data_IF_237659161415
#
_entry.id   IF_237659161415
#
_cell.length_a   1.000
_cell.length_b   1.000
_cell.length_c   1.000
_cell.angle_alpha   90.00
_cell.angle_beta   90.00
_cell.angle_gamma   90.00
#
_symmetry.space_group_name_H-M   'P 1'
#
loop_
_entity.id
_entity.type
_entity.pdbx_description
1 polymer ?
#
# COMPACT_ATOMS: atom_id res chain seq x y z
N UNK A 1 16.44 -27.31 -25.62
CA UNK A 1 15.40 -27.24 -26.43
C UNK A 1 14.93 -25.74 -26.21
N UNK A 2 14.67 -24.88 -26.70
CA UNK A 2 13.59 -23.11 -25.95
C UNK A 2 12.31 -24.26 -26.10
N UNK A 3 11.67 -24.03 -25.06
CA UNK A 3 10.06 -24.27 -24.85
C UNK A 3 9.46 -22.52 -25.43
N UNK A 4 9.51 -22.61 -26.52
CA UNK A 4 8.75 -21.40 -26.90
C UNK A 4 7.68 -20.50 -25.94
N UNK A 5 8.00 -19.89 -24.91
CA UNK A 5 6.94 -19.40 -24.37
C UNK A 5 5.57 -18.73 -24.89
N UNK A 6 5.01 -19.48 -24.53
CA UNK A 6 3.39 -19.05 -25.26
C UNK A 6 2.89 -17.58 -24.74
N UNK A 7 2.28 -16.46 -25.76
CA UNK A 7 2.09 -15.26 -25.27
C UNK A 7 1.17 -15.23 -23.66
N UNK A 8 2.09 -14.36 -23.32
CA UNK A 8 2.16 -13.84 -21.79
C UNK A 8 0.97 -13.31 -21.74
N UNK A 9 -0.42 -14.21 -20.99
CA UNK A 9 -1.47 -13.47 -20.94
C UNK A 9 -1.28 -12.18 -20.42
N UNK A 10 -2.10 -10.95 -21.24
CA UNK A 10 -1.36 -9.37 -20.51
C UNK A 10 -2.15 -9.00 -19.67
N UNK A 11 -3.65 -9.60 -19.73
CA UNK A 11 -4.31 -8.92 -18.41
C UNK A 11 -3.94 -9.50 -17.20
N UNK A 12 -3.62 -11.12 -16.94
CA UNK A 12 -2.52 -11.90 -16.29
C UNK A 12 -1.63 -10.67 -15.03
N UNK A 13 -1.27 -10.31 -16.02
CA UNK A 13 0.82 -10.02 -15.75
C UNK A 13 -0.22 -8.19 -15.49
N UNK A 14 -1.08 -7.49 -16.14
CA UNK A 14 -1.37 -6.03 -15.65
C UNK A 14 -1.98 -6.48 -13.88
N UNK A 15 -2.76 -7.27 -13.91
CA UNK A 15 -3.42 -6.99 -12.41
C UNK A 15 -2.22 -7.67 -11.33
N UNK A 16 -1.70 -8.49 -11.80
CA UNK A 16 -0.37 -8.75 -11.23
C UNK A 16 0.52 -7.86 -10.37
N UNK A 17 1.08 -6.73 -11.57
CA UNK A 17 1.33 -5.58 -11.69
C UNK A 17 0.86 -4.57 -10.72
N UNK A 18 -0.45 -4.62 -10.86
CA UNK A 18 -1.49 -3.02 -10.22
C UNK A 18 -1.19 -4.07 -8.79
N UNK A 19 -1.66 -5.17 -8.27
CA UNK A 19 -1.30 -5.37 -6.89
C UNK A 19 0.07 -5.07 -6.53
N UNK A 20 1.04 -5.39 -6.99
CA UNK A 20 2.30 -5.29 -6.54
C UNK A 20 2.39 -3.97 -6.00
N UNK A 21 2.49 -2.99 -7.08
CA UNK A 21 2.71 -1.50 -7.18
C UNK A 21 1.53 -1.17 -5.72
N UNK A 22 0.13 -1.89 -5.55
CA UNK A 22 -0.86 -1.16 -4.56
C UNK A 22 -0.20 -1.67 -3.43
N UNK A 23 0.37 -3.01 -2.89
CA UNK A 23 0.79 -3.35 -1.93
C UNK A 23 2.70 -2.83 -1.47
N UNK A 24 2.79 -2.06 -2.20
CA UNK A 24 4.48 -1.40 -2.60
C UNK A 24 3.71 0.14 -1.83
N UNK A 25 2.62 0.31 -2.45
CA UNK A 25 2.10 2.08 -1.98
C UNK A 25 1.56 1.51 -0.43
N UNK A 26 1.47 0.39 -0.14
CA UNK A 26 0.66 0.41 0.95
C UNK A 26 2.06 0.39 2.09
N UNK A 27 2.70 -0.72 1.63
CA UNK A 27 4.11 -0.44 2.53
C UNK A 27 4.43 0.67 3.02
N UNK A 28 4.90 1.69 1.87
CA UNK A 28 5.47 2.55 2.01
C UNK A 28 4.80 3.59 2.86
N UNK A 29 3.27 3.75 2.63
CA UNK A 29 2.46 4.50 3.68
C UNK A 29 2.71 4.38 4.91
N UNK A 30 2.56 3.06 5.25
CA UNK A 30 2.73 2.32 6.83
C UNK A 30 4.21 2.85 7.38
N UNK A 31 5.11 2.35 6.75
CA UNK A 31 6.76 3.36 7.02
C UNK A 31 6.09 4.81 6.99
N UNK A 32 6.06 5.46 6.40
CA UNK A 32 5.95 6.37 6.04
C UNK A 32 5.58 6.86 7.71
N UNK A 33 4.25 6.20 8.10
CA UNK A 33 3.26 6.82 8.69
C UNK A 33 3.36 6.31 10.32
N UNK A 34 4.41 5.39 10.27
CA UNK A 34 4.65 4.77 11.58
C UNK A 34 6.25 4.99 12.01
N UNK A 35 6.61 5.42 10.97
CA UNK A 35 8.47 5.65 11.41
C UNK A 35 8.97 6.77 11.09
N UNK A 36 8.73 7.50 10.03
CA UNK A 36 9.52 8.33 9.31
C UNK A 36 8.83 10.03 9.57
N UNK A 37 7.02 9.51 10.01
CA UNK A 37 6.75 11.44 10.50
C UNK A 37 7.05 11.43 12.08
N UNK A 38 6.94 9.72 12.60
CA UNK A 38 7.52 10.50 14.16
C UNK A 38 8.99 10.45 14.80
N UNK A 39 9.95 10.07 13.18
CA UNK A 39 11.51 10.14 13.38
C UNK A 39 11.42 11.92 13.09
N UNK A 40 10.50 12.48 12.62
CA UNK A 40 10.59 13.94 11.81
C UNK A 40 10.36 14.97 13.07
N UNK A 41 8.87 14.21 13.15
CA UNK A 41 7.97 15.23 14.59
C UNK A 41 8.86 15.13 16.00
N UNK A 42 9.94 14.34 15.83
CA UNK A 42 11.43 13.60 17.29
C UNK A 42 12.03 14.96 17.34
N UNK A 43 12.51 14.75 15.99
CA UNK A 43 13.50 15.96 15.29
C UNK A 43 13.25 17.24 15.44
N UNK A 44 12.21 17.70 14.70
CA UNK A 44 11.26 18.87 15.21
C UNK A 44 11.09 19.60 16.74
N UNK A 45 11.11 18.48 17.49
CA UNK A 45 10.21 18.90 18.62
C UNK A 45 11.79 18.86 19.57
N UNK A 46 13.30 18.45 19.10
CA UNK A 46 13.93 18.74 19.36
C UNK A 46 14.63 19.91 19.77
N UNK A 47 14.49 20.21 18.54
CA UNK A 47 14.61 21.86 18.29
C UNK A 47 13.82 23.32 18.62
N UNK A 48 12.88 22.39 19.37
CA UNK A 48 11.79 23.43 20.19
C UNK A 48 10.93 23.82 18.88
N UNK A 49 10.93 23.44 17.99
CA UNK A 49 9.04 23.89 16.73
C UNK A 49 7.95 23.33 17.36
N UNK A 50 7.49 24.24 16.79
CA UNK A 50 5.58 23.55 17.07
C UNK A 50 5.43 22.73 15.90
N UNK A 51 4.84 21.69 16.63
CA UNK A 51 4.26 20.53 15.77
C UNK A 51 2.92 20.51 15.02
N UNK A 52 2.32 21.58 15.71
CA UNK A 52 0.70 22.69 15.09
C UNK A 52 0.79 23.27 13.50
N UNK A 53 2.12 23.88 13.35
CA UNK A 53 2.24 24.62 12.06
C UNK A 53 1.91 24.06 10.83
N UNK A 54 1.18 25.15 9.95
CA UNK A 54 1.15 24.34 8.78
C UNK A 54 2.49 24.28 7.54
N UNK A 55 3.66 24.48 8.08
CA UNK A 55 4.51 23.81 7.85
C UNK A 55 5.03 22.33 7.95
N UNK A 56 4.35 21.85 9.12
CA UNK A 56 4.56 20.77 9.67
C UNK A 56 3.39 19.88 9.09
N UNK A 57 2.62 20.06 8.72
CA UNK A 57 1.72 19.80 8.05
C UNK A 57 1.76 19.60 6.44
N UNK A 58 2.52 20.76 6.11
CA UNK A 58 3.18 20.34 4.63
C UNK A 58 4.46 19.26 4.66
N UNK A 59 5.27 19.23 5.66
CA UNK A 59 5.99 18.57 5.79
C UNK A 59 5.73 17.11 5.75
N UNK A 60 4.64 16.98 7.09
CA UNK A 60 3.76 15.75 6.98
C UNK A 60 3.61 15.27 5.58
N UNK A 61 2.55 15.84 4.93
CA UNK A 61 2.58 15.38 3.59
C UNK A 61 3.51 15.28 2.48
N UNK A 62 4.39 15.87 2.66
CA UNK A 62 5.79 15.39 1.69
C UNK A 62 6.27 14.07 2.17
N UNK A 63 6.45 14.34 3.67
CA UNK A 63 6.92 12.82 3.80
C UNK A 63 6.28 11.84 3.69
N UNK A 64 5.29 11.45 3.92
CA UNK A 64 3.95 10.49 3.47
C UNK A 64 4.17 10.48 2.29
N UNK A 65 3.94 11.23 1.35
CA UNK A 65 3.93 11.42 -0.12
C UNK A 65 5.32 10.22 -0.90
N UNK A 66 6.32 10.63 -0.81
CA UNK A 66 7.37 10.08 -0.53
C UNK A 66 7.50 8.91 -0.12
N UNK A 67 7.65 8.64 0.78
CA UNK A 67 7.61 7.02 1.69
C UNK A 67 6.68 6.34 0.68
N UNK A 68 5.26 6.55 0.72
CA UNK A 68 4.50 6.10 -0.45
C UNK A 68 4.70 5.41 -1.73
N UNK A 69 5.41 6.68 -2.33
CA UNK A 69 6.09 6.71 -3.55
C UNK A 69 7.14 5.78 -3.82
N UNK A 70 7.95 6.04 -2.79
CA UNK A 70 8.96 4.87 -2.89
C UNK A 70 8.78 3.77 -2.55
N UNK A 71 7.73 3.26 -2.13
CA UNK A 71 6.82 1.79 -1.59
C UNK A 71 6.74 1.48 -3.05
N UNK A 72 5.95 2.37 -3.98
CA UNK A 72 5.39 1.87 -5.14
C UNK A 72 6.81 1.51 -6.14
N UNK A 73 7.59 2.49 -6.23
CA UNK A 73 8.28 2.39 -7.46
C UNK A 73 9.58 1.12 -6.89
N UNK A 74 9.65 0.87 -5.67
CA UNK A 74 10.80 -0.10 -5.58
C UNK A 74 10.19 -1.60 -5.59
N UNK A 75 8.90 -1.60 -5.41
CA UNK A 75 7.87 -2.78 -5.74
C UNK A 75 8.09 -3.44 -6.72
N UNK A 76 7.57 -2.33 -7.49
CA UNK A 76 6.93 -1.88 -8.80
C UNK A 76 8.03 -2.22 -10.14
N UNK A 77 9.33 -1.84 -9.59
CA UNK A 77 10.57 -2.32 -10.14
C UNK A 77 10.98 -3.64 -10.20
N UNK A 78 11.00 -3.78 -8.46
CA UNK A 78 11.14 -5.37 -8.42
C UNK A 78 10.22 -6.01 -9.08
N UNK A 79 8.62 -6.24 -9.11
CA UNK A 79 8.09 -6.92 -9.85
C UNK A 79 7.99 -6.82 -10.95
N UNK A 80 8.40 -5.66 -11.87
CA UNK A 80 8.86 -5.67 -13.47
C UNK A 80 10.17 -6.29 -13.68
N UNK A 81 11.21 -6.69 -12.92
CA UNK A 81 12.24 -7.34 -12.88
C UNK A 81 12.03 -9.36 -12.74
N UNK A 82 10.91 -9.17 -11.97
CA UNK A 82 10.29 -10.60 -11.64
C UNK A 82 9.26 -11.12 -13.09
N UNK A 83 8.83 -10.19 -13.53
CA UNK A 83 7.86 -10.53 -14.85
C UNK A 83 8.75 -10.57 -15.61
N UNK A 84 9.76 -10.05 -16.14
CA UNK A 84 10.43 -9.61 -17.43
C UNK A 84 11.93 -9.72 -17.16
N UNK A 85 12.18 -9.84 -16.31
CA UNK A 85 14.37 -9.99 -16.03
C UNK A 85 14.11 -11.74 -15.82
N UNK A 86 13.52 -12.22 -14.72
CA UNK A 86 13.16 -13.70 -14.93
C UNK A 86 12.30 -14.38 -15.63
N UNK A 87 12.07 -15.23 -16.56
CA UNK A 87 10.38 -15.71 -17.01
C UNK A 87 9.76 -16.53 -15.83
N UNK A 88 8.86 -15.66 -14.91
CA UNK A 88 7.69 -16.11 -14.37
C UNK A 88 7.00 -17.22 -15.97
N UNK A 89 6.96 -18.65 -15.47
CA UNK A 89 6.14 -19.40 -16.43
C UNK A 89 4.94 -18.71 -16.77
N UNK A 90 4.16 -18.48 -17.63
CA UNK A 90 2.76 -17.87 -17.80
C UNK A 90 1.84 -18.34 -16.94
N UNK A 91 1.74 -19.95 -16.55
CA UNK A 91 0.81 -20.82 -15.61
C UNK A 91 0.97 -20.25 -14.19
N UNK A 92 2.63 -19.71 -13.68
CA UNK A 92 2.69 -19.36 -12.33
C UNK A 92 2.07 -17.57 -12.30
N UNK A 93 2.11 -17.16 -13.70
CA UNK A 93 1.54 -16.04 -13.18
C UNK A 93 0.05 -15.87 -13.32
N UNK A 94 -0.61 -16.83 -13.81
CA UNK A 94 -1.97 -16.99 -13.99
C UNK A 94 -2.11 -17.73 -12.92
N UNK A 95 -1.77 -18.51 -12.27
CA UNK A 95 -2.07 -19.24 -10.74
C UNK A 95 -2.10 -18.13 -9.72
N UNK A 96 -0.86 -17.24 -9.56
CA UNK A 96 -1.18 -15.97 -8.65
C UNK A 96 -2.18 -15.09 -8.69
N UNK A 97 -2.55 -14.72 -10.14
CA UNK A 97 -3.16 -13.80 -10.95
C UNK A 97 -5.06 -14.16 -10.30
N UNK A 98 -5.31 -15.55 -10.25
CA UNK A 98 -6.14 -16.29 -9.67
C UNK A 98 -6.26 -16.50 -7.94
N UNK A 99 -5.10 -16.89 -7.42
CA UNK A 99 -5.39 -16.99 -5.94
C UNK A 99 -5.52 -15.43 -5.36
N UNK A 100 -5.17 -13.86 -5.82
CA UNK A 100 -4.85 -13.02 -5.55
C UNK A 100 -6.94 -12.61 -5.72
N UNK A 101 -7.65 -12.90 -7.03
CA UNK A 101 -8.70 -13.03 -6.90
C UNK A 101 -9.80 -13.34 -5.77
N UNK A 102 -8.94 -14.51 -5.28
CA UNK A 102 -10.04 -15.45 -4.36
C UNK A 102 -9.54 -15.38 -3.07
N UNK A 103 -8.65 -14.63 -2.61
CA UNK A 103 -7.92 -14.41 -1.10
C UNK A 103 -9.34 -13.29 -0.29
N UNK A 104 -9.76 -13.93 0.13
CA UNK A 104 -10.91 -12.96 0.97
C UNK A 104 -10.08 -11.90 2.15
N UNK A 105 -8.95 -12.26 2.33
CA UNK A 105 -8.42 -11.55 3.54
C UNK A 105 -7.49 -10.34 2.77
N UNK A 106 -7.01 -10.76 1.51
CA UNK A 106 -6.33 -9.56 0.74
C UNK A 106 -7.22 -8.75 0.22
N UNK A 107 -8.44 -8.88 -0.16
CA UNK A 107 -9.50 -8.07 -0.50
C UNK A 107 -10.22 -7.16 0.34
N UNK A 108 -10.29 -8.06 1.75
CA UNK A 108 -10.70 -7.08 2.58
C UNK A 108 -9.75 -5.92 3.40
N UNK A 109 -8.32 -6.30 3.31
CA UNK A 109 -7.67 -5.54 3.41
C UNK A 109 -7.27 -4.10 2.77
N UNK A 110 -7.42 -4.65 0.94
CA UNK A 110 -7.69 -3.62 -0.41
C UNK A 110 -8.39 -2.93 0.06
N UNK A 111 -9.67 -3.32 0.46
CA UNK A 111 -11.00 -2.37 0.45
C UNK A 111 -10.81 -1.38 1.53
N UNK A 112 -9.86 -1.79 2.71
CA UNK A 112 -9.37 -1.03 3.62
C UNK A 112 -9.18 0.47 3.41
N UNK A 113 -7.88 -0.34 2.83
CA UNK A 113 -6.81 0.32 2.16
C UNK A 113 -7.47 1.57 0.95
N UNK A 114 -8.22 1.13 0.11
CA UNK A 114 -9.12 2.21 -0.74
C UNK A 114 -9.73 3.09 -0.47
N UNK A 115 -10.47 2.59 0.99
CA UNK A 115 -11.80 4.30 1.52
C UNK A 115 -10.41 4.57 2.60
N UNK A 116 -9.69 3.84 2.79
CA UNK A 116 -8.82 5.04 3.55
C UNK A 116 -7.99 6.10 3.18
N UNK A 117 -7.68 5.35 1.74
CA UNK A 117 -6.70 6.22 0.30
C UNK A 117 -7.72 7.20 0.24
N UNK A 118 -8.96 7.09 0.06
CA UNK A 118 -9.96 7.93 -0.58
C UNK A 118 -10.03 9.20 0.56
N UNK A 119 -10.92 8.94 1.64
CA UNK A 119 -11.04 9.52 2.48
C UNK A 119 -9.91 10.14 3.20
N UNK A 120 -8.33 9.95 3.25
CA UNK A 120 -7.56 10.51 3.47
C UNK A 120 -7.34 11.45 2.49
N UNK A 121 -7.23 11.56 1.12
CA UNK A 121 -7.00 12.23 0.28
C UNK A 121 -7.72 13.61 0.48
N UNK A 122 -9.11 13.11 0.88
CA UNK A 122 -9.92 14.28 0.64
C UNK A 122 -9.60 15.36 1.90
N UNK A 123 -9.72 14.55 2.84
CA UNK A 123 -9.22 15.01 4.29
C UNK A 123 -7.75 16.09 4.32
N UNK A 124 -6.70 15.15 3.26
CA UNK A 124 -5.53 16.18 3.31
C UNK A 124 -5.57 16.90 1.88
N UNK A 125 -6.84 17.08 1.25
CA UNK A 125 -6.60 18.65 0.29
C UNK A 125 -7.93 19.59 1.17
N UNK A 126 -8.63 19.32 2.28
CA UNK A 126 -9.54 19.94 2.86
C UNK A 126 -8.80 20.66 3.99
N UNK A 127 -7.63 19.92 4.88
CA UNK A 127 -7.06 20.51 5.92
C UNK A 127 -5.60 21.18 5.73
N UNK A 128 -5.32 21.10 4.23
CA UNK A 128 -4.11 21.95 3.32
C UNK A 128 -4.90 22.70 2.35
N UNK A 129 -6.21 23.20 2.39
CA UNK A 129 -6.90 24.20 1.87
C UNK A 129 -5.72 25.46 1.45
N UNK A 130 -5.82 26.10 0.35
CA UNK A 130 -4.55 27.14 0.07
C UNK A 130 -3.11 26.96 0.25
N UNK A 131 -2.93 25.55 0.13
CA UNK A 131 -1.69 25.16 -0.39
C UNK A 131 -1.25 25.30 -2.12
N UNK A 132 -0.72 25.58 -2.86
CA UNK A 132 -0.60 25.79 -4.38
C UNK A 132 -0.53 24.50 -4.95
N UNK A 133 -0.54 23.18 -4.10
CA UNK A 133 -0.35 21.97 -4.51
C UNK A 133 -1.09 20.86 -4.16
N UNK A 134 -1.74 20.96 -4.83
CA UNK A 134 -3.36 20.06 -4.28
C UNK A 134 -2.96 18.38 -4.56
N UNK A 135 -2.14 17.95 -5.07
CA UNK A 135 -1.74 16.94 -5.56
C UNK A 135 -1.19 15.97 -4.15
N UNK A 136 0.16 17.08 -3.46
CA UNK A 136 0.99 16.74 -2.54
C UNK A 136 -0.04 16.26 -1.40
N UNK A 137 -1.16 17.22 -1.13
CA UNK A 137 -2.25 17.31 -0.05
C UNK A 137 -2.73 16.45 -0.25
N UNK A 138 -3.25 15.68 -1.34
CA UNK A 138 -4.09 14.44 -1.87
C UNK A 138 -3.07 13.00 -1.66
N UNK A 139 -2.16 13.25 -2.19
CA UNK A 139 -1.04 11.80 -1.97
C UNK A 139 -0.75 11.18 -0.58
N UNK A 140 -0.45 13.07 0.19
CA UNK A 140 0.11 13.15 2.12
C UNK A 140 -0.96 12.23 2.61
N UNK A 141 -2.24 13.07 2.15
CA UNK A 141 -3.58 12.67 2.83
C UNK A 141 -3.71 11.54 2.78
N UNK A 142 -4.00 10.40 1.18
CA UNK A 142 -4.21 9.65 0.77
C UNK A 142 -3.33 8.21 1.41
N UNK A 143 -2.03 8.64 1.69
CA UNK A 143 -0.82 7.68 2.21
C UNK A 143 -0.91 7.24 4.08
N UNK A 144 -1.23 8.59 4.23
CA UNK A 144 -2.02 8.55 6.14
C UNK A 144 -3.46 7.45 5.60
N UNK A 145 -4.11 7.85 5.15
CA UNK A 145 -5.54 7.64 4.95
C UNK A 145 -5.29 5.96 4.84
N UNK A 146 -4.68 5.64 3.76
CA UNK A 146 -4.11 4.02 3.49
C UNK A 146 -3.58 3.22 4.97
N UNK A 147 -2.68 3.70 5.66
CA UNK A 147 -1.91 3.38 6.44
C UNK A 147 -2.94 3.30 7.60
N UNK A 148 -3.79 4.19 7.90
CA UNK A 148 -4.49 3.76 9.01
C UNK A 148 -5.95 3.17 8.57
N UNK A 149 -6.57 2.78 7.47
CA UNK A 149 -7.43 1.93 7.10
C UNK A 149 -6.86 0.41 7.34
N UNK A 150 -5.71 0.21 7.06
CA UNK A 150 -4.92 -0.95 7.15
C UNK A 150 -5.23 -1.45 8.69
N UNK A 151 -4.66 -0.11 9.76
CA UNK A 151 -4.26 -0.28 10.90
C UNK A 151 -6.32 -0.88 11.71
N UNK A 152 -6.81 -0.14 10.88
CA UNK A 152 -8.10 -0.20 11.40
C UNK A 152 -8.68 -1.85 10.68
N UNK A 153 -8.37 -2.20 9.68
CA UNK A 153 -8.38 -3.61 9.11
C UNK A 153 -8.24 -4.48 10.29
N UNK A 154 -6.89 -4.11 10.35
CA UNK A 154 -6.03 -5.48 11.53
C UNK A 154 -6.86 -5.14 13.04
N UNK A 155 -7.40 -4.08 13.32
CA UNK A 155 -7.75 -3.98 14.73
C UNK A 155 -9.58 -4.73 14.99
N UNK A 156 -10.10 -4.62 13.35
CA UNK A 156 -11.07 -5.40 13.30
C UNK A 156 -11.41 -6.85 12.80
N UNK A 157 -10.21 -7.56 12.38
CA UNK A 157 -10.00 -8.37 11.57
C UNK A 157 -10.24 -9.15 13.12
N UNK A 158 -11.45 -10.27 12.70
CA UNK A 158 -11.50 -11.36 13.66
C UNK A 158 -10.02 -12.28 13.79
N UNK A 159 -9.91 -12.62 14.90
CA UNK A 159 -8.55 -13.87 14.82
C UNK A 159 -9.53 -15.26 14.00
N UNK A 160 -8.45 -15.36 12.78
CA UNK A 160 -9.19 -16.40 12.14
C UNK A 160 -8.57 -17.76 12.88
N UNK A 161 -10.06 -18.51 13.07
CA UNK A 161 -10.24 -19.62 13.98
C UNK A 161 -9.38 -20.88 13.16
N UNK A 162 -7.81 -20.91 13.72
CA UNK A 162 -7.10 -21.73 12.87
C UNK A 162 -7.67 -22.96 12.72
N UNK A 163 -6.77 -24.10 11.78
CA UNK A 163 -7.15 -24.92 10.84
C UNK A 163 -8.16 -26.22 11.85
N UNK A 164 -7.50 -26.20 13.42
CA UNK A 164 -8.05 -26.75 14.01
C UNK A 164 -9.81 -26.83 14.13
N UNK A 165 -10.17 -25.63 13.30
CA UNK A 165 -11.56 -26.35 13.14
C UNK A 165 -12.31 -27.66 11.51
N UNK A 166 -11.21 -27.40 10.96
CA UNK A 166 -11.51 -28.89 10.19
C UNK A 166 -11.19 -30.13 10.14
N UNK A 167 -10.41 -30.11 11.67
CA UNK A 167 -9.65 -30.80 12.39
C UNK A 167 -10.85 -31.68 13.42
N UNK A 168 -11.60 -30.85 14.11
CA UNK A 168 -12.78 -30.61 14.97
C UNK A 168 -13.91 -31.47 14.08
N UNK A 169 -14.35 -30.74 12.66
CA UNK A 169 -15.10 -31.53 11.92
C UNK A 169 -15.25 -32.74 11.54
N UNK A 170 -13.73 -33.55 11.84
CA UNK A 170 -13.68 -34.91 11.03
C UNK A 170 -12.89 -35.72 12.41
N UNK A 171 -13.52 -35.52 13.70
CA UNK A 171 -13.49 -35.76 15.05
C UNK A 171 -14.88 -35.86 15.59
#
# INVERSE_FOLDING_TARGET
MAETEGPKCPQATAELLTHICQKGFQAGSLVGLGIVLPAVALRRRSSGASLVTKEFQTTGAKVLTYSAAIGLMTTGAMGLGMIYGRPLETEGIEDRAYRLRYNEGQLRTDLFGQVGTFAGALGGVLALQGMRNIALAACGGGAAGTALGILAHVATSKPSEGPNKMIKELS
#
